data_IF_614620488080
#
_entry.id   IF_614620488080
#
_cell.length_a   1.000
_cell.length_b   1.000
_cell.length_c   1.000
_cell.angle_alpha   90.00
_cell.angle_beta   90.00
_cell.angle_gamma   90.00
#
_symmetry.space_group_name_H-M   'P 1'
#
loop_
_entity.id
_entity.type
_entity.pdbx_description
1 polymer ?
#
# COMPACT_ATOMS: atom_id res chain seq x y z
N UNK A 1 37.52 62.69 3.68
CA UNK A 1 37.81 61.22 3.39
C UNK A 1 36.96 61.14 3.05
N UNK A 2 36.77 59.63 1.64
CA UNK A 2 35.94 58.85 1.07
C UNK A 2 36.22 57.78 1.57
N UNK A 3 34.94 56.93 2.45
CA UNK A 3 34.86 56.17 2.54
C UNK A 3 34.68 54.94 1.44
N UNK A 4 36.22 53.99 1.32
CA UNK A 4 35.85 52.98 0.58
C UNK A 4 35.65 51.56 0.80
N UNK A 5 34.11 51.75 0.95
CA UNK A 5 32.97 50.58 0.85
C UNK A 5 33.57 49.23 -0.17
N UNK A 6 34.84 48.52 0.33
CA UNK A 6 35.10 47.63 -1.06
C UNK A 6 33.54 46.68 -1.42
N UNK A 7 32.87 47.15 -2.03
CA UNK A 7 31.62 45.73 -3.02
C UNK A 7 32.20 44.95 -2.80
N UNK A 8 32.16 43.58 -2.58
CA UNK A 8 32.79 42.15 -2.84
C UNK A 8 31.84 42.48 -4.27
N UNK A 9 32.58 41.41 -5.57
CA UNK A 9 31.78 41.39 -6.37
C UNK A 9 30.85 40.51 -6.49
N UNK A 10 30.24 40.70 -7.11
CA UNK A 10 28.79 39.15 -7.08
C UNK A 10 29.19 38.01 -7.58
N UNK A 11 30.33 37.79 -8.14
CA UNK A 11 30.73 36.31 -8.02
C UNK A 11 31.42 35.88 -6.57
N UNK A 12 31.60 37.08 -5.84
CA UNK A 12 32.59 36.19 -4.64
C UNK A 12 31.44 36.08 -3.46
N UNK A 13 30.18 36.46 -3.64
CA UNK A 13 28.57 36.15 -3.20
C UNK A 13 28.59 34.92 -3.51
N UNK A 14 28.63 34.57 -4.63
CA UNK A 14 28.02 32.79 -4.94
C UNK A 14 29.19 31.92 -4.56
N UNK A 15 30.04 32.55 -3.90
CA UNK A 15 31.16 31.07 -3.45
C UNK A 15 30.84 31.20 -1.93
N UNK A 16 30.09 32.14 -1.49
CA UNK A 16 29.99 32.02 0.06
C UNK A 16 28.86 31.22 1.00
N UNK A 17 28.30 31.14 -0.08
CA UNK A 17 26.55 30.02 -0.10
C UNK A 17 27.22 28.87 0.37
N UNK A 18 26.89 28.08 1.76
CA UNK A 18 27.26 26.91 2.31
C UNK A 18 26.67 25.81 1.60
N UNK A 19 27.10 24.98 0.94
CA UNK A 19 26.58 23.70 0.26
C UNK A 19 25.50 22.98 1.32
N UNK A 20 24.24 23.21 -0.03
CA UNK A 20 23.30 22.46 0.54
C UNK A 20 23.22 21.15 1.66
N UNK A 21 22.80 21.15 2.75
CA UNK A 21 23.08 19.58 3.66
C UNK A 21 22.02 18.58 2.48
N UNK A 22 23.12 16.86 2.60
CA UNK A 22 22.62 15.70 2.06
C UNK A 22 21.32 15.34 3.24
N UNK A 23 20.15 14.69 3.21
CA UNK A 23 19.20 14.63 4.12
C UNK A 23 19.26 12.91 4.12
N UNK A 24 19.11 12.18 5.14
CA UNK A 24 18.45 10.60 5.35
C UNK A 24 17.31 10.62 5.92
N UNK A 25 16.76 9.30 4.78
CA UNK A 25 15.78 9.23 4.24
C UNK A 25 15.32 7.82 4.31
N UNK A 26 13.92 7.51 5.53
CA UNK A 26 13.49 6.19 6.04
C UNK A 26 12.57 5.81 5.05
N UNK A 27 12.94 4.14 4.43
CA UNK A 27 11.84 3.66 3.33
C UNK A 27 11.89 2.11 3.97
N UNK A 28 10.72 1.72 4.96
CA UNK A 28 9.96 2.77 5.47
C UNK A 28 9.62 3.90 6.21
N UNK A 29 9.14 4.79 6.44
CA UNK A 29 9.55 6.31 7.42
C UNK A 29 10.14 5.95 8.69
N UNK A 30 9.31 4.81 9.26
CA UNK A 30 9.30 4.65 11.49
C UNK A 30 11.19 4.51 10.95
N UNK A 31 11.36 5.49 12.29
CA UNK A 31 12.14 5.44 12.83
C UNK A 31 12.74 4.68 14.45
N UNK A 32 11.50 3.50 14.22
CA UNK A 32 11.05 2.62 15.51
C UNK A 32 11.11 1.74 14.41
N UNK A 33 11.90 0.36 14.93
CA UNK A 33 11.84 -1.13 14.70
C UNK A 33 11.71 -1.62 15.63
N UNK A 34 11.32 -2.98 15.34
CA UNK A 34 10.83 -4.39 16.32
C UNK A 34 12.71 -5.01 15.57
N UNK A 35 12.96 -5.97 16.35
CA UNK A 35 14.11 -6.80 15.79
C UNK A 35 13.50 -7.84 14.66
N UNK A 36 14.54 -8.16 13.77
CA UNK A 36 14.03 -9.13 12.50
C UNK A 36 13.49 -8.20 11.29
N UNK A 37 12.78 -6.32 11.89
CA UNK A 37 12.31 -5.42 10.64
C UNK A 37 13.68 -5.56 9.67
N UNK A 38 13.19 -4.74 8.70
CA UNK A 38 14.14 -4.54 7.52
C UNK A 38 13.57 -2.94 7.13
N UNK A 39 14.31 -2.29 7.03
CA UNK A 39 14.65 -0.58 7.01
C UNK A 39 15.51 -0.13 5.78
N UNK A 40 15.41 0.69 4.86
CA UNK A 40 16.11 0.52 3.64
C UNK A 40 16.50 2.41 4.22
N UNK A 41 17.88 3.29 4.25
CA UNK A 41 18.32 4.16 4.67
C UNK A 41 18.70 4.52 3.40
N UNK A 42 18.19 5.90 2.50
CA UNK A 42 18.38 6.53 1.60
C UNK A 42 18.97 8.00 1.22
N UNK A 43 19.98 8.27 0.46
CA UNK A 43 20.51 9.29 0.63
C UNK A 43 19.97 10.42 -0.15
N UNK A 44 19.38 11.25 -0.21
CA UNK A 44 19.37 12.57 -0.75
C UNK A 44 20.68 13.69 -0.70
N UNK A 45 21.09 13.66 -1.94
CA UNK A 45 21.85 14.95 -2.00
C UNK A 45 22.39 15.37 -3.36
N UNK A 46 23.07 15.98 -3.57
CA UNK A 46 23.70 16.47 -4.81
C UNK A 46 25.07 15.18 -5.26
N UNK A 47 24.98 14.91 -6.14
CA UNK A 47 25.98 14.10 -6.67
C UNK A 47 26.79 14.88 -7.72
N UNK A 48 28.10 14.49 -7.86
CA UNK A 48 28.98 14.95 -9.09
C UNK A 48 29.46 13.92 -10.35
N UNK A 49 28.80 14.51 -11.44
CA UNK A 49 29.08 13.82 -12.69
C UNK A 49 29.73 13.05 -12.46
N UNK A 50 28.91 11.45 -12.77
CA UNK A 50 29.98 10.40 -13.13
C UNK A 50 30.31 9.63 -11.60
N UNK A 51 30.29 10.03 -10.36
CA UNK A 51 30.29 9.28 -9.05
C UNK A 51 29.03 9.85 -8.08
N UNK A 52 28.11 8.41 -8.22
CA UNK A 52 27.01 8.22 -7.10
C UNK A 52 27.37 8.03 -5.83
N UNK A 53 28.53 7.19 -5.29
CA UNK A 53 28.97 7.13 -3.95
C UNK A 53 28.64 8.42 -2.54
N UNK A 54 27.90 7.75 -1.95
CA UNK A 54 27.53 8.14 -0.68
C UNK A 54 28.48 7.81 0.16
N UNK A 55 28.67 8.66 1.58
CA UNK A 55 29.60 8.46 2.41
C UNK A 55 28.46 8.05 3.31
N UNK A 56 28.11 7.04 4.54
CA UNK A 56 27.79 6.52 5.21
C UNK A 56 28.33 6.23 6.68
N UNK A 57 27.56 7.27 7.86
CA UNK A 57 27.94 7.16 8.99
C UNK A 57 27.75 7.21 10.20
N UNK A 58 28.25 5.54 11.03
CA UNK A 58 27.05 4.94 11.82
C UNK A 58 27.64 5.55 13.78
N UNK A 59 26.82 6.52 14.08
CA UNK A 59 27.31 6.95 15.48
C UNK A 59 28.68 7.35 15.20
N UNK A 60 29.24 8.37 13.89
CA UNK A 60 30.04 8.78 13.48
C UNK A 60 31.29 7.93 12.61
N UNK A 61 30.99 6.58 13.19
CA UNK A 61 31.95 5.37 12.75
C UNK A 61 31.38 5.23 10.90
N UNK A 62 32.56 5.33 9.54
CA UNK A 62 31.95 4.95 8.53
C UNK A 62 31.52 3.82 8.42
N UNK A 63 30.42 3.44 7.43
CA UNK A 63 30.18 2.26 7.13
C UNK A 63 30.57 2.31 5.34
N UNK A 64 30.96 0.77 5.47
CA UNK A 64 31.90 0.65 4.10
C UNK A 64 31.17 0.34 2.71
N UNK A 65 29.66 0.90 2.80
CA UNK A 65 28.49 0.57 1.88
C UNK A 65 28.79 2.36 1.25
N UNK A 66 29.23 2.28 -0.20
CA UNK A 66 28.88 3.39 -1.03
C UNK A 66 27.74 3.62 -1.70
N UNK A 67 26.94 2.89 -1.81
CA UNK A 67 26.03 3.06 -2.35
C UNK A 67 25.04 4.25 -1.95
N UNK A 68 24.02 4.96 -3.18
CA UNK A 68 23.27 5.38 -2.52
C UNK A 68 21.80 5.17 -1.32
N UNK A 69 21.98 3.74 -1.24
CA UNK A 69 20.78 3.61 -0.38
C UNK A 69 21.37 2.39 0.32
N UNK A 70 21.80 2.21 1.45
CA UNK A 70 21.95 1.45 2.74
C UNK A 70 21.04 0.35 3.60
N UNK A 71 21.07 -0.62 3.32
CA UNK A 71 19.43 -1.52 3.74
C UNK A 71 20.03 -2.44 4.75
N UNK A 72 19.22 -2.35 6.05
CA UNK A 72 19.41 -3.14 7.44
C UNK A 72 18.31 -4.23 7.15
N UNK A 73 18.77 -5.64 6.65
CA UNK A 73 18.49 -6.76 6.72
C UNK A 73 18.07 -7.07 8.33
N UNK A 74 16.91 -7.86 8.50
CA UNK A 74 17.07 -8.78 9.93
C UNK A 74 17.40 -7.78 10.96
N UNK A 75 16.97 -6.38 11.62
CA UNK A 75 17.40 -5.56 12.28
C UNK A 75 18.06 -6.26 13.90
N UNK A 76 18.62 -5.38 14.63
CA UNK A 76 19.25 -5.80 16.04
C UNK A 76 19.39 -4.77 16.65
N UNK A 77 18.88 -4.79 18.20
CA UNK A 77 19.07 -3.66 19.34
C UNK A 77 20.65 -2.92 18.51
N UNK A 78 21.68 -3.75 18.20
CA UNK A 78 23.13 -2.91 17.78
C UNK A 78 23.12 -2.27 16.91
N UNK A 79 21.46 -2.66 16.04
CA UNK A 79 21.62 -1.35 14.83
C UNK A 79 21.14 0.29 15.23
N UNK A 80 20.39 0.30 16.26
CA UNK A 80 19.90 1.56 17.09
C UNK A 80 21.43 2.26 17.03
N UNK A 81 21.19 4.00 16.80
CA UNK A 81 22.25 4.78 16.70
C UNK A 81 21.79 5.73 15.96
N UNK A 82 22.75 6.74 15.63
CA UNK A 82 23.09 7.77 14.56
C UNK A 82 23.37 7.61 13.30
N UNK A 83 22.41 7.75 12.09
CA UNK A 83 22.91 7.67 10.91
C UNK A 83 22.93 9.13 10.30
N UNK A 84 23.66 9.07 9.66
CA UNK A 84 24.51 10.74 8.72
C UNK A 84 24.93 9.74 7.35
N UNK A 85 24.60 10.84 6.60
CA UNK A 85 25.22 10.48 5.02
C UNK A 85 25.87 11.74 4.57
N UNK A 86 26.69 11.61 3.31
CA UNK A 86 27.17 12.85 2.52
C UNK A 86 27.83 12.49 1.38
N UNK A 87 27.28 13.41 0.23
CA UNK A 87 27.17 13.09 -1.19
C UNK A 87 28.32 13.81 -1.80
N UNK A 88 28.92 13.66 -2.51
CA UNK A 88 29.93 14.27 -3.00
C UNK A 88 29.96 15.81 -3.28
N UNK A 89 28.60 16.42 -3.33
CA UNK A 89 28.35 17.85 -3.91
C UNK A 89 27.61 18.49 -2.95
N UNK A 90 27.37 17.54 -1.72
CA UNK A 90 26.27 18.45 -0.53
C UNK A 90 26.93 17.79 0.94
N UNK A 91 26.83 19.10 2.51
CA UNK A 91 27.17 18.86 3.37
C UNK A 91 26.69 17.85 3.40
N UNK A 92 27.41 17.13 4.66
CA UNK A 92 27.19 16.10 5.78
C UNK A 92 25.72 16.44 6.23
N UNK A 93 24.56 15.45 6.11
CA UNK A 93 22.92 15.69 6.85
C UNK A 93 23.33 15.82 8.18
N UNK A 94 22.44 16.36 8.11
CA UNK A 94 21.55 16.22 10.04
C UNK A 94 21.68 14.48 10.48
N UNK A 95 21.30 14.77 11.87
CA UNK A 95 21.26 13.32 12.13
C UNK A 95 20.37 12.40 12.03
N UNK A 96 19.54 11.43 11.65
CA UNK A 96 18.72 10.53 11.34
C UNK A 96 19.00 9.44 12.96
N UNK A 97 18.14 9.45 13.89
CA UNK A 97 18.45 8.30 14.93
C UNK A 97 17.52 7.30 14.80
N UNK A 98 18.03 6.17 14.25
CA UNK A 98 17.16 4.55 14.39
C UNK A 98 17.27 3.91 15.87
N UNK A 99 16.17 3.63 16.49
CA UNK A 99 15.98 2.73 17.63
C UNK A 99 15.51 1.40 17.22
N UNK A 100 15.95 -0.04 17.67
CA UNK A 100 15.78 -0.81 17.32
C UNK A 100 15.36 -1.22 18.78
N UNK A 101 14.21 -2.01 18.90
CA UNK A 101 13.79 -2.66 20.23
C UNK A 101 13.44 -4.64 19.98
N UNK A 102 13.50 -4.97 21.07
CA UNK A 102 13.46 -6.49 21.34
C UNK A 102 11.80 -6.64 21.66
N UNK A 103 11.50 -7.04 20.62
CA UNK A 103 9.70 -7.38 20.56
C UNK A 103 9.48 -8.58 19.85
N UNK A 104 8.35 -9.90 19.84
CA UNK A 104 7.82 -10.30 19.58
C UNK A 104 7.33 -9.67 18.46
N UNK A 105 7.63 -9.92 16.78
CA UNK A 105 6.41 -10.00 15.99
C UNK A 105 4.90 -10.43 16.19
N UNK A 106 4.25 -9.48 17.05
CA UNK A 106 3.25 -10.66 17.53
C UNK A 106 2.34 -11.13 16.09
N UNK A 107 1.68 -11.97 15.77
CA UNK A 107 0.67 -12.14 14.12
C UNK A 107 0.21 -11.45 14.66
N UNK A 108 -0.16 -9.93 13.55
CA UNK A 108 -0.60 -9.23 13.42
C UNK A 108 -2.05 -9.72 13.51
N UNK A 109 -3.23 -9.30 14.55
CA UNK A 109 -4.20 -9.73 14.49
C UNK A 109 -4.79 -9.76 13.20
N UNK A 110 -5.43 -10.70 12.31
CA UNK A 110 -5.56 -10.39 11.12
C UNK A 110 -7.02 -10.01 11.52
N UNK A 111 -7.35 -8.70 10.78
CA UNK A 111 -7.74 -7.95 10.90
C UNK A 111 -9.61 -8.63 11.20
N UNK A 112 -10.04 -8.94 12.48
CA UNK A 112 -11.14 -9.29 12.55
C UNK A 112 -12.75 -9.06 12.00
N UNK A 113 -12.45 -8.57 10.68
CA UNK A 113 -13.53 -8.85 9.82
C UNK A 113 -13.60 -10.18 9.07
N UNK A 114 -13.07 -11.41 9.99
CA UNK A 114 -13.21 -12.71 9.53
C UNK A 114 -13.09 -13.52 11.45
N UNK A 115 -14.47 -13.12 11.68
CA UNK A 115 -14.78 -13.42 12.70
C UNK A 115 -15.37 -14.58 12.16
N UNK A 116 -15.07 -15.92 12.67
CA UNK A 116 -15.49 -17.09 11.98
C UNK A 116 -17.16 -17.19 11.96
N UNK A 117 -17.88 -16.64 12.74
CA UNK A 117 -19.61 -16.12 13.36
C UNK A 117 -19.83 -15.33 11.57
N UNK A 118 -18.85 -14.37 11.83
CA UNK A 118 -19.36 -14.00 10.52
C UNK A 118 -19.74 -14.19 8.65
N UNK A 119 -18.61 -15.40 8.60
CA UNK A 119 -18.80 -16.36 7.86
C UNK A 119 -19.94 -17.29 7.79
N UNK A 120 -20.11 -17.86 9.60
CA UNK A 120 -21.52 -18.45 9.81
C UNK A 120 -22.73 -17.84 9.31
N UNK A 121 -22.92 -16.36 9.50
CA UNK A 121 -23.99 -16.18 9.27
C UNK A 121 -24.38 -15.50 7.99
N UNK A 122 -23.34 -15.23 7.03
CA UNK A 122 -23.24 -14.90 5.93
C UNK A 122 -23.53 -15.83 5.27
N UNK A 123 -22.89 -17.44 5.41
CA UNK A 123 -23.17 -18.60 4.52
C UNK A 123 -24.82 -18.88 5.02
N UNK A 124 -25.22 -18.90 5.87
CA UNK A 124 -26.52 -18.96 6.69
C UNK A 124 -27.83 -18.21 5.88
N UNK A 125 -27.64 -16.98 5.74
CA UNK A 125 -28.21 -15.87 5.34
C UNK A 125 -27.96 -15.74 3.62
N UNK A 126 -26.86 -16.38 2.77
CA UNK A 126 -27.16 -16.20 1.44
C UNK A 126 -27.67 -17.57 1.33
N UNK A 127 -27.62 -19.12 2.10
CA UNK A 127 -27.90 -20.07 1.90
C UNK A 127 -29.66 -20.11 1.73
N UNK A 128 -30.06 -19.48 3.09
CA UNK A 128 -31.60 -19.56 3.11
C UNK A 128 -32.19 -18.67 1.83
N UNK A 129 -31.51 -17.40 1.69
CA UNK A 129 -31.77 -16.64 0.32
C UNK A 129 -31.85 -17.34 -0.90
N UNK A 130 -30.89 -17.92 -1.42
CA UNK A 130 -31.10 -19.27 -2.24
C UNK A 130 -32.03 -19.94 -2.51
N UNK A 131 -32.55 -20.57 -1.49
CA UNK A 131 -33.46 -21.60 -1.16
C UNK A 131 -34.87 -20.78 -1.08
N UNK A 132 -35.02 -19.51 -0.96
CA UNK A 132 -36.35 -19.18 -1.25
C UNK A 132 -36.27 -18.31 -2.28
N UNK A 133 -35.09 -18.23 -3.11
CA UNK A 133 -35.31 -17.76 -4.40
C UNK A 133 -35.26 -18.78 -5.65
N UNK A 134 -35.06 -19.76 -4.99
CA UNK A 134 -35.23 -21.24 -6.30
C UNK A 134 -36.51 -21.31 -5.96
N UNK A 135 -37.10 -21.53 -4.70
CA UNK A 135 -38.20 -22.07 -4.41
C UNK A 135 -39.37 -21.11 -4.70
N UNK A 136 -39.47 -19.72 -5.22
CA UNK A 136 -40.34 -18.53 -5.39
C UNK A 136 -39.94 -19.04 -7.05
N UNK A 137 -39.11 -19.08 -7.57
CA UNK A 137 -38.67 -19.37 -9.15
C UNK A 137 -39.31 -20.82 -8.98
N UNK A 138 -39.07 -22.04 -8.43
CA UNK A 138 -39.80 -22.61 -8.93
C UNK A 138 -41.21 -22.73 -9.28
N UNK A 139 -42.10 -22.12 -7.89
CA UNK A 139 -43.18 -21.58 -8.02
C UNK A 139 -44.06 -20.88 -8.83
N UNK A 140 -43.16 -19.80 -9.05
CA UNK A 140 -43.51 -19.02 -10.73
C UNK A 140 -43.90 -19.73 -11.45
N UNK A 141 -42.09 -20.52 -11.70
CA UNK A 141 -42.15 -20.77 -13.12
C UNK A 141 -43.44 -22.27 -13.21
N UNK A 142 -43.63 -22.64 -12.18
CA UNK A 142 -44.85 -23.57 -12.23
C UNK A 142 -46.58 -23.05 -12.50
N UNK A 143 -46.08 -22.10 -12.20
CA UNK A 143 -47.69 -20.93 -11.85
C UNK A 143 -47.67 -21.14 -13.18
N UNK A 144 -46.59 -19.93 -13.34
CA UNK A 144 -46.52 -19.40 -15.86
C UNK A 144 -46.94 -20.97 -16.35
N UNK A 145 -46.26 -22.34 -16.29
CA UNK A 145 -46.25 -23.74 -17.21
C UNK A 145 -47.54 -23.67 -16.53
N UNK A 146 -48.12 -23.72 -15.93
CA UNK A 146 -49.73 -24.05 -15.73
C UNK A 146 -50.67 -23.49 -16.42
N UNK A 147 -50.62 -21.55 -16.26
CA UNK A 147 -51.24 -20.84 -16.74
C UNK A 147 -50.84 -21.16 -18.10
N UNK A 148 -49.36 -21.56 -18.63
CA UNK A 148 -49.78 -21.68 -20.60
C UNK A 148 -50.43 -22.73 -21.15
N UNK A 149 -50.14 -24.15 -20.22
CA UNK A 149 -51.20 -25.13 -20.54
C UNK A 149 -52.30 -25.00 -20.30
N UNK A 150 -52.85 -24.15 -19.54
CA UNK A 150 -54.18 -23.64 -19.08
C UNK A 150 -54.73 -22.83 -20.77
N UNK A 151 -53.74 -22.26 -20.84
CA UNK A 151 -53.87 -21.30 -22.49
C UNK A 151 -53.98 -22.30 -23.62
N UNK A 152 -53.09 -23.35 -23.70
CA UNK A 152 -52.65 -24.30 -24.64
C UNK A 152 -54.12 -25.01 -25.15
N UNK A 153 -54.60 -25.60 -23.55
CA UNK A 153 -55.62 -26.25 -23.73
C UNK A 153 -57.03 -25.37 -24.19
N UNK A 154 -56.91 -24.14 -23.82
CA UNK A 154 -58.23 -23.07 -24.12
C UNK A 154 -57.59 -22.92 -25.57
N UNK A 155 -57.22 -22.76 -26.05
CA UNK A 155 -56.57 -23.10 -27.47
C UNK A 155 -56.84 -23.64 -28.07
N UNK A 156 -56.94 -25.45 -27.86
CA UNK A 156 -57.25 -26.51 -28.23
C UNK A 156 -58.64 -26.50 -28.52
N UNK A 157 -59.93 -26.17 -27.35
CA UNK A 157 -60.99 -26.31 -27.34
C UNK A 157 -61.85 -26.02 -28.17
N UNK A 158 -61.08 -24.68 -28.79
CA UNK A 158 -61.88 -23.82 -30.20
C UNK A 158 -62.00 -24.94 -31.24
N UNK A 159 -61.30 -25.94 -31.51
CA UNK A 159 -61.43 -26.48 -32.85
C UNK A 159 -61.91 -27.88 -33.22
N UNK A 160 -63.42 -27.64 -32.61
CA UNK A 160 -64.03 -28.99 -32.78
C UNK A 160 -65.76 -28.14 -32.03
N UNK A 161 -66.18 -27.56 -33.07
CA UNK A 161 -67.74 -27.79 -33.30
C UNK A 161 -68.32 -28.17 -34.54
N UNK A 162 -69.06 -29.02 -34.00
CA UNK A 162 -69.88 -29.50 -34.87
C UNK A 162 -70.88 -28.57 -35.39
N UNK A 163 -70.66 -27.51 -36.74
CA UNK A 163 -72.41 -28.00 -37.58
C UNK A 163 -72.01 -28.67 -38.86
N UNK A 164 -73.13 -29.46 -39.36
CA UNK A 164 -74.55 -28.84 -39.23
C UNK A 164 -75.53 -30.04 -39.50
N UNK A 165 -76.95 -29.94 -39.13
CA UNK A 165 -77.94 -30.63 -38.70
C UNK A 165 -78.03 -30.05 -39.99
N UNK A 166 -79.49 -31.03 -41.19
CA UNK A 166 -80.14 -31.21 -41.76
C UNK A 166 -80.75 -31.78 -42.79
N UNK A 167 -82.43 -32.58 -43.15
CA UNK A 167 -83.19 -33.64 -43.55
C UNK A 167 -82.92 -34.85 -43.52
#
# INVERSE_FOLDING_TARGET
MHSMWQLLSPTALLLLEDPPKSVVILDPPWDRLLEKDSVTLKCQGAYPPGDDSTEWRWNGTLISNKASSYSITDATVGNSGEYTCKTGLSAQSDPLRLEVYKGSKSPSPIPSFFLPWHQIIFCLVMGFLFAVDTGLYFSVRKVLRSSKEDWRNGKVTWSRDPQDKGG
#
